data_IF_103248436965
#
_entry.id   IF_103248436965
#
_cell.length_a   1.000
_cell.length_b   1.000
_cell.length_c   1.000
_cell.angle_alpha   90.00
_cell.angle_beta   90.00
_cell.angle_gamma   90.00
#
_symmetry.space_group_name_H-M   'P 1'
#
loop_
_entity.id
_entity.type
_entity.pdbx_description
1 polymer ?
#
# COMPACT_ATOMS: atom_id res chain seq x y z
N UNK A 1 -2.69 2.06 19.44
CA UNK A 1 -1.33 2.17 18.27
C UNK A 1 -1.39 0.95 17.77
N UNK A 2 -1.62 0.05 16.16
CA UNK A 2 -1.19 -1.07 15.74
C UNK A 2 -0.41 -1.48 14.82
N UNK A 3 0.14 -2.24 14.87
CA UNK A 3 1.19 -2.91 13.74
C UNK A 3 0.62 -3.30 12.59
N UNK A 4 0.98 -2.69 11.62
CA UNK A 4 0.54 -2.89 10.40
C UNK A 4 1.72 -3.38 9.48
N UNK A 5 1.16 -4.58 8.41
CA UNK A 5 1.97 -5.21 7.23
C UNK A 5 1.83 -4.46 6.21
N UNK A 6 2.31 -3.59 5.33
CA UNK A 6 2.24 -3.27 3.77
C UNK A 6 1.96 -4.72 2.93
N UNK A 7 0.80 -4.41 2.66
CA UNK A 7 0.24 -5.66 1.81
C UNK A 7 0.38 -5.52 0.22
N UNK A 8 0.82 -4.30 -0.19
CA UNK A 8 0.87 -3.89 -1.52
C UNK A 8 0.19 -2.50 -2.04
N UNK A 9 0.06 -2.29 -3.28
CA UNK A 9 -0.25 -1.27 -4.29
C UNK A 9 -1.00 -1.68 -5.13
N UNK A 10 -2.80 -1.56 -4.96
CA UNK A 10 -3.86 -2.24 -6.10
C UNK A 10 -4.66 -0.80 -6.75
N UNK A 11 -5.38 -1.13 -7.88
CA UNK A 11 -5.77 -0.09 -8.46
C UNK A 11 -7.45 -0.63 -7.69
N UNK A 12 -8.28 0.68 -7.33
CA UNK A 12 -9.55 0.21 -7.22
C UNK A 12 -10.71 0.75 -8.69
N UNK A 13 -11.01 -0.02 -9.01
CA UNK A 13 -12.16 0.14 -10.44
C UNK A 13 -13.31 0.68 -9.67
N UNK A 14 -13.91 1.31 -11.23
CA UNK A 14 -13.62 1.43 -12.12
C UNK A 14 -12.21 2.66 -12.68
N UNK A 15 -12.26 3.26 -11.43
CA UNK A 15 -11.43 4.80 -11.71
C UNK A 15 -9.97 4.78 -11.66
N UNK A 16 -9.64 3.20 -11.65
CA UNK A 16 -7.94 3.03 -11.53
C UNK A 16 -7.00 3.79 -10.75
N UNK A 17 -7.78 3.97 -9.38
CA UNK A 17 -7.57 5.05 -8.73
C UNK A 17 -6.04 4.17 -7.41
N UNK A 18 -4.89 4.38 -7.46
CA UNK A 18 -4.08 3.63 -6.70
C UNK A 18 -4.30 3.94 -5.20
N UNK A 19 -4.45 2.34 -4.19
CA UNK A 19 -4.57 2.45 -2.96
C UNK A 19 -3.49 1.57 -2.25
N UNK A 20 -3.10 2.04 -1.62
CA UNK A 20 -2.09 1.15 0.18
C UNK A 20 -2.72 0.38 0.60
N UNK A 21 -2.13 -1.07 0.59
CA UNK A 21 -3.66 -1.92 1.42
C UNK A 21 -2.33 -2.34 2.48
N UNK A 22 -3.31 -1.75 3.80
CA UNK A 22 -2.26 -2.00 5.02
C UNK A 22 -3.28 -3.25 5.84
N UNK A 23 -2.44 -3.99 6.33
CA UNK A 23 -3.10 -5.09 7.38
C UNK A 23 -2.82 -5.43 8.71
N UNK A 24 -3.38 -5.18 9.46
CA UNK A 24 -3.37 -5.34 11.24
C UNK A 24 -1.96 -6.84 11.20
N UNK A 25 -0.90 -6.64 11.63
CA UNK A 25 -0.22 -7.70 12.43
C UNK A 25 -0.77 -8.77 12.72
N UNK A 26 -1.52 -8.38 13.69
CA UNK A 26 -1.72 -9.59 14.81
C UNK A 26 -3.75 -9.12 14.76
N UNK A 27 -4.25 -9.11 13.67
CA UNK A 27 -5.49 -9.28 13.92
C UNK A 27 -6.22 -9.08 11.84
N UNK A 28 -7.54 -8.59 11.96
CA UNK A 28 -7.71 -8.95 10.78
C UNK A 28 -8.33 -7.72 9.73
N UNK A 29 -8.03 -6.85 10.68
CA UNK A 29 -8.78 -5.16 9.73
C UNK A 29 -7.30 -4.66 8.19
N UNK A 30 -8.08 -4.12 7.51
CA UNK A 30 -7.68 -3.90 6.61
C UNK A 30 -7.86 -2.28 6.43
N UNK A 31 -6.57 -1.29 6.08
CA UNK A 31 -6.84 -0.22 6.19
C UNK A 31 -6.41 0.22 4.71
N UNK A 32 -7.61 0.52 3.86
CA UNK A 32 -6.58 1.15 2.36
C UNK A 32 -6.37 2.56 2.52
N UNK A 33 -5.65 3.24 1.93
CA UNK A 33 -5.23 4.51 1.86
C UNK A 33 -5.28 4.88 0.07
N UNK A 34 -5.95 6.00 -0.19
CA UNK A 34 -5.46 6.63 -1.37
C UNK A 34 -4.67 6.83 -1.88
N UNK A 35 -3.78 7.12 -2.45
CA UNK A 35 -2.39 7.80 -3.05
C UNK A 35 -2.14 7.96 -4.78
N UNK A 36 -1.50 8.57 -5.24
CA UNK A 36 -1.48 9.15 -6.29
C UNK A 36 -0.58 8.41 -6.85
N UNK A 37 -0.57 8.14 -8.45
CA UNK A 37 0.25 7.29 -9.15
C UNK A 37 1.65 7.12 -9.15
N UNK A 38 2.08 8.26 -8.89
CA UNK A 38 4.09 8.54 -8.92
C UNK A 38 4.34 7.63 -7.81
N UNK A 39 3.82 7.98 -6.36
CA UNK A 39 3.64 7.50 -4.94
C UNK A 39 3.59 6.15 -5.28
N UNK A 40 2.14 5.32 -5.37
CA UNK A 40 2.14 3.85 -6.34
C UNK A 40 3.32 3.43 -6.71
N UNK A 41 4.06 4.14 -7.87
CA UNK A 41 4.91 3.54 -8.37
C UNK A 41 6.29 3.74 -7.77
N UNK A 42 6.45 4.41 -6.90
CA UNK A 42 7.25 4.25 -6.08
C UNK A 42 7.29 3.25 -5.04
N UNK A 43 6.52 2.89 -4.36
CA UNK A 43 5.84 1.88 -3.64
C UNK A 43 6.26 0.53 -4.07
N UNK A 44 5.93 0.13 -4.97
CA UNK A 44 4.92 -1.21 -6.12
C UNK A 44 6.63 -1.36 -6.10
N UNK A 45 6.99 -0.54 -7.25
CA UNK A 45 8.86 -0.59 -7.09
C UNK A 45 9.49 -1.34 -6.50
N UNK A 46 9.64 -0.61 -5.16
CA UNK A 46 10.42 -1.01 -3.98
C UNK A 46 10.16 -2.19 -3.31
N UNK A 47 8.61 -3.28 -3.31
CA UNK A 47 7.94 -4.15 -2.75
C UNK A 47 8.45 -5.30 -4.30
N UNK A 48 8.17 -4.98 -5.34
CA UNK A 48 8.50 -5.76 -6.63
C UNK A 48 10.27 -6.22 -6.43
N UNK A 49 11.08 -5.00 -5.33
CA UNK A 49 12.34 -5.70 -5.26
C UNK A 49 13.12 -4.76 -6.68
N UNK A 50 12.80 -4.07 -7.55
CA UNK A 50 13.17 -3.41 -8.56
C UNK A 50 13.66 -2.22 -8.18
N UNK A 51 14.92 -2.26 -8.48
CA UNK A 51 15.81 -0.61 -8.72
C UNK A 51 15.67 -0.22 -9.72
N UNK A 52 15.40 1.21 -9.48
CA UNK A 52 15.50 2.08 -10.88
C UNK A 52 16.99 2.35 -11.43
N UNK A 53 17.07 2.80 -12.20
CA UNK A 53 18.68 3.34 -12.85
C UNK A 53 19.53 3.83 -11.84
N UNK A 54 18.40 5.24 -11.65
CA UNK A 54 18.85 6.36 -11.26
C UNK A 54 18.23 6.45 -9.99
N UNK A 55 18.25 6.67 -8.59
CA UNK A 55 17.76 7.30 -7.18
C UNK A 55 16.50 7.97 -7.75
N UNK A 56 15.37 7.86 -7.40
CA UNK A 56 14.35 8.35 -7.26
C UNK A 56 13.91 9.08 -6.01
N UNK A 57 12.91 9.97 -5.89
CA UNK A 57 12.65 10.90 -4.90
C UNK A 57 13.06 10.51 -3.81
N UNK A 58 12.12 8.88 -3.26
CA UNK A 58 12.76 8.61 -2.14
C UNK A 58 13.60 7.93 -1.78
N UNK A 59 14.23 7.23 -2.63
CA UNK A 59 15.33 7.22 -2.88
C UNK A 59 16.62 7.91 -2.45
N UNK A 60 16.52 9.18 -3.01
CA UNK A 60 17.31 10.15 -3.03
C UNK A 60 17.13 10.80 -1.18
N UNK A 61 15.66 10.59 -0.44
CA UNK A 61 15.71 10.95 0.55
C UNK A 61 16.22 9.80 1.34
N UNK A 62 16.22 8.93 1.03
CA UNK A 62 17.03 7.41 2.07
C UNK A 62 18.58 7.94 2.19
N UNK A 63 18.98 8.27 0.83
CA UNK A 63 20.42 8.56 0.67
C UNK A 63 20.98 9.32 1.49
N UNK A 64 20.13 10.70 1.85
CA UNK A 64 19.84 11.78 2.46
C UNK A 64 19.81 11.74 3.90
N UNK A 65 19.03 10.77 4.09
CA UNK A 65 19.03 10.78 6.12
C UNK A 65 20.11 9.50 6.32
N UNK A 66 20.79 8.54 5.87
CA UNK A 66 21.83 8.14 5.91
C UNK A 66 23.33 8.48 5.94
N UNK A 67 23.12 9.88 5.13
CA UNK A 67 24.35 10.62 4.51
C UNK A 67 24.39 11.37 5.87
N UNK A 68 23.67 11.76 6.89
CA UNK A 68 23.32 12.63 8.31
C UNK A 68 23.55 11.90 9.06
N UNK A 69 23.77 10.41 9.00
CA UNK A 69 23.62 9.30 9.74
C UNK A 69 21.87 9.38 10.91
N UNK A 70 20.96 9.44 9.98
CA UNK A 70 19.90 8.97 10.19
C UNK A 70 19.13 8.31 10.13
N UNK A 71 18.58 7.31 11.13
CA UNK A 71 17.74 6.40 10.59
C UNK A 71 15.79 6.71 10.72
N UNK A 72 15.41 5.97 9.69
CA UNK A 72 13.82 6.10 10.17
C UNK A 72 13.51 4.81 10.93
N UNK A 73 12.93 4.61 12.08
CA UNK A 73 12.86 4.11 13.36
C UNK A 73 11.40 4.05 13.33
N UNK A 74 10.11 4.31 13.07
CA UNK A 74 8.80 4.09 12.37
C UNK A 74 8.28 5.06 11.99
N UNK A 75 6.85 4.38 11.50
CA UNK A 75 6.05 5.62 10.83
C UNK A 75 4.84 5.06 11.51
N UNK A 76 4.09 5.94 12.05
CA UNK A 76 3.07 6.10 12.63
C UNK A 76 2.15 7.08 11.50
N UNK A 77 0.50 6.15 11.23
CA UNK A 77 -0.70 7.23 10.82
C UNK A 77 -1.42 7.54 12.05
N UNK A 78 -1.90 8.80 12.05
CA UNK A 78 -1.90 9.01 13.46
C UNK A 78 -3.27 9.86 12.87
N UNK A 79 -3.56 9.94 12.37
CA UNK A 79 -4.97 10.90 12.22
C UNK A 79 -5.90 10.81 11.15
N UNK A 80 -6.71 10.45 10.63
CA UNK A 80 -8.28 10.68 9.71
C UNK A 80 -8.72 12.22 10.27
N UNK A 81 -8.92 12.91 8.76
CA UNK A 81 -10.00 13.97 9.46
C UNK A 81 -10.01 14.88 7.51
N UNK A 82 -11.29 14.88 7.54
CA UNK A 82 -11.30 15.78 6.14
C UNK A 82 -11.22 14.68 5.18
N UNK A 83 -11.45 13.32 5.39
CA UNK A 83 -11.15 12.22 4.31
C UNK A 83 -9.46 12.47 4.10
N UNK A 84 -8.74 13.13 4.55
CA UNK A 84 -6.74 13.25 4.59
C UNK A 84 -6.29 12.50 6.14
N UNK A 85 -5.43 11.35 5.49
CA UNK A 85 -4.74 10.62 6.52
C UNK A 85 -3.65 11.33 6.97
N UNK A 86 -3.58 11.51 8.18
CA UNK A 86 -1.79 12.36 8.74
C UNK A 86 -1.01 11.31 8.79
N UNK A 87 0.31 11.52 9.14
CA UNK A 87 1.26 10.70 9.25
C UNK A 87 2.88 11.39 9.95
N UNK A 88 3.15 10.70 10.97
CA UNK A 88 4.29 11.31 11.55
C UNK A 88 5.22 10.35 10.86
N UNK A 89 6.88 10.63 10.62
CA UNK A 89 8.21 9.83 10.32
C UNK A 89 8.83 10.02 11.86
N UNK A 90 9.43 9.07 12.89
CA UNK A 90 9.99 9.12 13.61
C UNK A 90 11.17 8.39 13.17
N UNK A 91 12.47 9.88 13.05
CA UNK A 91 14.00 9.73 12.55
C UNK A 91 14.98 9.91 14.14
N UNK A 92 15.44 8.92 13.79
CA UNK A 92 16.88 9.10 14.87
C UNK A 92 17.93 9.30 14.34
N UNK A 93 18.71 10.37 14.78
CA UNK A 93 19.79 11.09 14.31
C UNK A 93 20.66 11.08 15.74
N UNK A 94 21.91 11.84 15.32
CA UNK A 94 22.90 11.79 16.72
C UNK A 94 22.17 12.42 18.00
N UNK A 95 21.14 13.90 17.50
CA UNK A 95 20.70 14.48 18.66
C UNK A 95 19.55 13.85 19.11
N UNK A 96 18.89 12.75 18.98
CA UNK A 96 17.99 11.61 19.59
C UNK A 96 16.49 11.29 18.30
N UNK A 97 15.82 11.49 18.69
CA UNK A 97 14.63 10.98 17.63
C UNK A 97 13.83 12.41 18.06
N UNK A 98 13.37 12.18 16.52
CA UNK A 98 12.62 13.76 16.18
C UNK A 98 11.44 13.04 15.14
N UNK A 99 10.25 13.82 15.40
CA UNK A 99 9.02 13.10 14.95
C UNK A 99 9.11 14.66 13.77
N UNK A 100 8.55 14.21 12.31
CA UNK A 100 8.19 14.55 11.34
C UNK A 100 7.01 14.62 10.51
N UNK A 101 6.08 15.57 10.65
CA UNK A 101 4.60 15.37 9.94
C UNK A 101 5.40 14.86 8.29
N UNK A 102 4.46 14.17 7.34
CA UNK A 102 4.23 13.36 6.43
C UNK A 102 3.32 13.23 5.79
N UNK A 103 3.15 13.28 4.64
CA UNK A 103 1.93 12.43 3.90
C UNK A 103 2.07 10.97 4.14
N UNK A 104 1.07 10.29 4.30
CA UNK A 104 1.03 8.61 4.31
C UNK A 104 1.89 7.82 3.21
N UNK A 105 1.42 8.17 1.83
CA UNK A 105 2.69 7.99 0.76
C UNK A 105 3.63 7.75 0.78
N UNK A 106 4.49 9.06 1.20
CA UNK A 106 5.54 9.32 1.57
C UNK A 106 6.36 8.37 2.66
N UNK A 107 5.79 8.35 3.78
CA UNK A 107 6.31 7.54 4.97
C UNK A 107 6.01 6.56 4.89
N UNK A 108 5.13 5.96 4.35
CA UNK A 108 5.23 4.27 3.62
C UNK A 108 6.66 4.00 2.51
N UNK A 109 6.09 4.96 1.73
CA UNK A 109 7.32 4.99 0.68
C UNK A 109 9.38 4.71 1.80
N UNK A 110 9.30 4.97 2.21
CA UNK A 110 10.44 5.59 3.04
C UNK A 110 10.51 3.98 3.80
N UNK A 111 9.16 3.67 4.28
CA UNK A 111 9.36 2.86 5.72
C UNK A 111 9.67 1.21 4.84
N UNK A 112 8.92 0.97 3.41
CA UNK A 112 9.55 0.12 2.98
C UNK A 112 11.01 -0.10 2.29
N UNK A 113 11.46 0.93 1.91
CA UNK A 113 12.65 1.08 1.46
C UNK A 113 13.66 0.93 3.26
N UNK A 114 13.42 1.29 4.02
CA UNK A 114 14.44 1.23 4.89
C UNK A 114 14.10 0.07 6.25
N UNK A 115 13.13 -0.84 5.78
CA UNK A 115 12.68 -1.87 6.53
C UNK A 115 11.90 -1.32 7.53
N UNK A 116 11.77 -0.02 8.10
CA UNK A 116 10.82 0.40 9.05
C UNK A 116 9.53 -0.04 9.29
N UNK A 117 9.09 -0.05 10.65
CA UNK A 117 7.44 -0.74 11.08
C UNK A 117 6.80 0.76 10.82
N UNK A 118 5.11 0.36 10.61
CA UNK A 118 4.23 0.88 10.47
C UNK A 118 3.23 0.79 11.33
N UNK A 119 2.77 1.94 12.00
CA UNK A 119 2.04 1.58 12.78
C UNK A 119 0.73 2.68 12.24
N UNK A 120 -0.68 2.21 13.05
CA UNK A 120 -1.99 3.18 13.33
C UNK A 120 -2.15 2.89 14.16
N UNK A 121 -2.83 4.71 14.43
CA UNK A 121 -3.86 4.94 15.62
C UNK A 121 -5.00 3.90 15.91
N UNK A 122 -5.33 3.79 16.78
CA UNK A 122 -6.58 2.82 16.92
C UNK A 122 -7.96 3.62 16.70
N UNK A 123 -8.03 5.05 16.47
CA UNK A 123 -9.24 5.47 16.07
C UNK A 123 -8.86 5.77 14.58
N UNK A 124 -8.22 6.03 13.95
CA UNK A 124 -8.09 5.82 12.25
C UNK A 124 -8.37 4.49 11.99
N UNK A 125 -8.25 3.48 12.94
CA UNK A 125 -8.34 2.13 12.13
C UNK A 125 -10.01 1.48 12.65
N UNK A 126 -10.50 2.43 13.79
CA UNK A 126 -12.41 2.19 13.68
C UNK A 126 -12.51 3.28 13.08
N UNK A 127 -12.44 4.71 12.57
CA UNK A 127 -12.59 4.94 11.54
C UNK A 127 -12.76 4.67 9.82
N UNK A 128 -11.88 3.92 9.48
CA UNK A 128 -11.01 3.84 8.18
C UNK A 128 -10.85 2.39 8.03
N UNK A 129 -10.43 1.16 9.03
CA UNK A 129 -10.76 -0.41 8.77
C UNK A 129 -11.53 -0.39 8.53
N UNK A 130 -11.65 -2.08 8.03
CA UNK A 130 -12.31 -3.03 8.04
C UNK A 130 -12.15 -3.98 7.78
N UNK A 131 -12.66 -5.04 7.93
CA UNK A 131 -12.61 -6.63 7.87
C UNK A 131 -12.75 -7.32 6.92
N UNK A 132 -11.94 -7.38 5.56
CA UNK A 132 -12.61 -7.86 4.33
C UNK A 132 -13.20 -9.12 4.74
N UNK A 133 -14.34 -9.39 4.21
CA UNK A 133 -15.48 -11.21 4.47
C UNK A 133 -14.48 -11.62 3.37
N UNK A 134 -14.37 -13.20 4.17
CA UNK A 134 -13.69 -14.59 3.82
C UNK A 134 -13.81 -14.36 2.58
N UNK A 135 -12.98 -14.73 1.74
CA UNK A 135 -13.08 -14.80 -0.17
C UNK A 135 -14.05 -15.96 0.03
N UNK A 136 -15.04 -16.05 -0.40
CA UNK A 136 -15.64 -17.04 -0.99
C UNK A 136 -15.44 -17.89 -2.49
N UNK A 137 -14.24 -18.79 -2.09
CA UNK A 137 -14.11 -19.31 -2.96
C UNK A 137 -15.88 -19.80 -3.41
N UNK A 138 -16.94 -19.51 -4.17
CA UNK A 138 -17.66 -20.24 -4.76
C UNK A 138 -16.91 -21.42 -5.64
N UNK A 139 -17.35 -22.35 -4.68
CA UNK A 139 -16.93 -23.48 -5.85
C UNK A 139 -17.30 -23.01 -7.72
N UNK A 140 -16.53 -23.20 -8.30
CA UNK A 140 -16.86 -22.73 -9.91
C UNK A 140 -18.08 -24.28 -9.99
N UNK A 141 -19.13 -23.88 -10.25
CA UNK A 141 -20.43 -24.95 -10.20
C UNK A 141 -20.09 -25.63 -11.97
N UNK A 142 -20.52 -26.83 -12.40
CA UNK A 142 -20.66 -27.50 -13.38
C UNK A 142 -21.21 -26.87 -13.91
N UNK A 143 -22.14 -26.11 -14.05
CA UNK A 143 -23.09 -25.57 -14.64
C UNK A 143 -22.37 -24.08 -15.11
N UNK A 144 -21.33 -23.27 -14.33
CA UNK A 144 -20.65 -22.16 -15.20
C UNK A 144 -19.70 -22.56 -15.40
N UNK A 145 -18.93 -23.68 -15.76
CA UNK A 145 -18.13 -24.29 -16.12
C UNK A 145 -18.49 -24.73 -17.38
N UNK A 146 -20.10 -25.23 -17.66
CA UNK A 146 -20.54 -25.79 -19.00
C UNK A 146 -20.87 -24.57 -19.73
N UNK A 147 -21.20 -23.17 -18.96
CA UNK A 147 -22.09 -21.93 -19.73
C UNK A 147 -20.87 -20.80 -20.48
N UNK A 148 -19.24 -21.33 -19.34
CA UNK A 148 -17.99 -20.95 -20.11
C UNK A 148 -17.68 -21.72 -21.12
N UNK A 149 -17.87 -22.87 -21.17
CA UNK A 149 -17.52 -24.08 -22.54
C UNK A 149 -18.53 -23.58 -23.70
N UNK A 150 -19.73 -23.49 -23.34
CA UNK A 150 -20.58 -23.33 -24.75
C UNK A 150 -20.17 -21.46 -24.81
N UNK A 151 -19.59 -20.40 -24.23
CA UNK A 151 -19.05 -18.98 -24.43
C UNK A 151 -18.27 -19.36 -25.25
N UNK A 152 -17.04 -20.51 -25.30
CA UNK A 152 -15.99 -20.67 -25.83
C UNK A 152 -16.05 -21.22 -26.83
N UNK A 153 -16.91 -22.32 -27.34
CA UNK A 153 -17.33 -22.87 -28.31
C UNK A 153 -18.49 -22.13 -29.58
N UNK A 154 -18.46 -20.62 -29.03
CA UNK A 154 -19.72 -20.04 -30.01
C UNK A 154 -19.03 -18.60 -30.24
N UNK A 155 -17.70 -18.32 -29.64
CA UNK A 155 -16.63 -17.47 -29.97
C UNK A 155 -15.87 -17.60 -31.48
N UNK A 156 -16.45 -17.11 -32.50
CA UNK A 156 -15.50 -16.74 -33.93
C UNK A 156 -14.20 -15.84 -33.68
N UNK A 157 -13.11 -16.97 -33.95
CA UNK A 157 -11.48 -15.47 -33.67
C UNK A 157 -11.84 -14.53 -34.86
N UNK A 158 -12.56 -14.27 -36.09
CA UNK A 158 -12.98 -13.10 -36.45
C UNK A 158 -13.73 -12.60 -35.77
N UNK A 159 -13.90 -12.28 -34.42
CA UNK A 159 -14.78 -11.44 -33.87
C UNK A 159 -13.79 -10.57 -33.03
N UNK A 160 -12.46 -10.91 -32.96
CA UNK A 160 -11.28 -9.85 -32.51
C UNK A 160 -10.49 -9.59 -33.70
N UNK A 161 -10.77 -9.64 -34.42
CA UNK A 161 -10.00 -8.90 -35.76
C UNK A 161 -11.04 -7.18 -36.44
N UNK A 162 -10.81 -6.38 -35.21
CA UNK A 162 -10.97 -5.23 -35.24
C UNK A 162 -10.25 -4.09 -35.46
#
# INVERSE_FOLDING_TARGET
MNEMVVIGVQQVLPSNTPVILLREKEGERLLPIFIGLPEATAIGLTLAGQEPPRPMTHDLFVTALESFSATLERVVITQLRDRTFYSDIYLRGPAGVEALSARPSDAIALAVRMGADVFVEEDVLEEAGYIAPPEQEEPITDVQVEEFREFLDNVNPDDFAG
#
